data_IF_201740509124
#
_entry.id   IF_201740509124
#
_cell.length_a   1.000
_cell.length_b   1.000
_cell.length_c   1.000
_cell.angle_alpha   90.00
_cell.angle_beta   90.00
_cell.angle_gamma   90.00
#
_symmetry.space_group_name_H-M   'P 1'
#
loop_
_entity.id
_entity.type
_entity.pdbx_description
1 polymer ?
#
# COMPACT_ATOMS: atom_id res chain seq x y z
N UNK A 1 18.58 -1.74 -21.18
CA UNK A 1 18.03 -2.38 -20.88
C UNK A 1 19.02 -3.46 -20.38
N UNK A 2 19.67 -4.10 -20.74
CA UNK A 2 21.18 -5.05 -20.26
C UNK A 2 21.32 -4.90 -18.54
N UNK A 3 22.05 -3.65 -18.77
CA UNK A 3 22.36 -3.56 -17.27
C UNK A 3 21.42 -3.54 -16.02
N UNK A 4 19.83 -3.03 -15.86
CA UNK A 4 19.26 -3.24 -14.90
C UNK A 4 18.83 -4.72 -15.09
N UNK A 5 18.78 -5.27 -16.23
CA UNK A 5 17.96 -6.93 -16.22
C UNK A 5 19.24 -7.61 -15.49
N UNK A 6 20.65 -7.38 -16.32
CA UNK A 6 21.56 -8.43 -15.48
C UNK A 6 21.77 -8.05 -14.04
N UNK A 7 21.89 -6.89 -13.20
CA UNK A 7 21.60 -6.34 -11.75
C UNK A 7 20.37 -7.11 -10.96
N UNK A 8 18.83 -7.44 -11.78
CA UNK A 8 18.15 -8.15 -10.94
C UNK A 8 18.04 -9.24 -11.25
N UNK A 9 18.72 -9.98 -12.35
CA UNK A 9 18.73 -11.38 -12.72
C UNK A 9 20.23 -12.06 -11.53
N UNK A 10 20.98 -10.93 -11.73
CA UNK A 10 22.32 -11.20 -10.41
C UNK A 10 21.94 -11.43 -9.06
N UNK A 11 21.14 -10.57 -9.22
CA UNK A 11 20.79 -10.44 -7.56
C UNK A 11 19.62 -11.74 -6.81
N UNK A 12 18.56 -11.90 -7.94
CA UNK A 12 17.80 -13.38 -8.11
C UNK A 12 18.64 -14.75 -7.52
N UNK A 13 20.10 -14.73 -8.50
CA UNK A 13 20.35 -16.19 -8.06
C UNK A 13 20.91 -15.74 -6.55
N UNK A 14 21.79 -14.74 -6.36
CA UNK A 14 21.90 -14.62 -4.98
C UNK A 14 20.82 -14.43 -3.83
N UNK A 15 19.54 -13.98 -4.15
CA UNK A 15 18.35 -14.33 -3.09
C UNK A 15 18.38 -16.23 -3.31
N UNK A 16 17.86 -16.71 -4.29
CA UNK A 16 18.26 -18.56 -4.26
C UNK A 16 18.88 -19.05 -3.80
N UNK A 17 20.16 -18.76 -3.70
CA UNK A 17 21.60 -19.51 -2.78
C UNK A 17 21.18 -19.01 -0.91
N UNK A 18 20.46 -17.65 -0.74
CA UNK A 18 20.20 -17.72 0.33
C UNK A 18 18.75 -17.66 1.06
N UNK A 19 18.23 -18.35 0.42
CA UNK A 19 16.77 -18.65 0.36
C UNK A 19 16.31 -18.26 2.25
N UNK A 20 17.22 -19.31 2.72
CA UNK A 20 17.05 -19.31 4.31
C UNK A 20 16.65 -18.08 5.41
N UNK A 21 17.53 -16.93 4.50
CA UNK A 21 17.59 -15.28 5.05
C UNK A 21 15.65 -15.21 4.74
N UNK A 22 15.41 -14.82 3.43
CA UNK A 22 14.08 -14.48 3.31
C UNK A 22 12.99 -15.08 4.28
N UNK A 23 12.63 -16.16 4.69
CA UNK A 23 11.45 -16.90 5.06
C UNK A 23 10.02 -16.32 4.32
N UNK A 24 9.40 -15.91 5.16
CA UNK A 24 8.11 -15.47 4.30
C UNK A 24 8.41 -14.24 3.33
N UNK A 25 9.54 -13.32 3.46
CA UNK A 25 9.81 -12.41 2.38
C UNK A 25 10.57 -12.92 1.52
N UNK A 26 10.33 -13.92 0.86
CA UNK A 26 10.29 -14.67 -0.09
C UNK A 26 8.92 -14.49 -0.87
N UNK A 27 7.98 -13.97 -0.60
CA UNK A 27 7.00 -13.55 -1.57
C UNK A 27 7.77 -11.99 -1.98
N UNK A 28 8.23 -10.94 -0.92
CA UNK A 28 8.30 -9.70 -1.25
C UNK A 28 9.59 -9.55 -2.52
N UNK A 29 10.59 -11.01 -2.44
CA UNK A 29 11.42 -10.83 -3.95
C UNK A 29 10.29 -11.52 -4.89
N UNK A 30 10.18 -11.99 -5.15
CA UNK A 30 8.91 -12.34 -6.11
C UNK A 30 7.55 -11.02 -6.37
N UNK A 31 7.44 -10.59 -5.64
CA UNK A 31 6.87 -9.02 -5.68
C UNK A 31 7.49 -8.38 -6.75
N UNK A 32 8.90 -7.94 -6.15
CA UNK A 32 9.72 -7.17 -7.00
C UNK A 32 9.84 -7.28 -8.71
N UNK A 33 9.90 -8.74 -9.15
CA UNK A 33 9.79 -8.97 -10.40
C UNK A 33 9.14 -8.36 -11.32
N UNK A 34 7.41 -8.24 -10.84
CA UNK A 34 6.32 -7.26 -11.56
C UNK A 34 6.78 -5.87 -11.76
N UNK A 35 7.83 -4.91 -11.36
CA UNK A 35 8.78 -4.29 -11.90
C UNK A 35 9.71 -3.87 -13.00
N UNK A 36 10.45 -4.91 -12.84
CA UNK A 36 11.12 -5.69 -13.92
C UNK A 36 10.28 -6.05 -14.97
N UNK A 37 9.43 -6.63 -14.82
CA UNK A 37 8.78 -7.26 -15.80
C UNK A 37 7.75 -6.42 -16.33
N UNK A 38 6.75 -5.52 -15.68
CA UNK A 38 6.78 -4.53 -16.27
C UNK A 38 7.33 -3.65 -16.85
N UNK A 39 8.55 -3.16 -16.00
CA UNK A 39 9.19 -2.06 -17.04
C UNK A 39 9.81 -2.42 -18.26
N UNK A 40 10.49 -3.92 -17.82
CA UNK A 40 11.02 -4.92 -19.34
C UNK A 40 10.02 -4.81 -20.42
N UNK A 41 8.37 -4.92 -20.26
CA UNK A 41 7.51 -4.64 -21.37
C UNK A 41 7.32 -3.76 -21.55
N UNK A 42 7.14 -2.40 -21.23
CA UNK A 42 6.96 -0.79 -21.59
C UNK A 42 8.25 -0.92 -22.31
N UNK A 43 9.39 -0.90 -21.56
CA UNK A 43 10.40 -0.56 -22.71
C UNK A 43 10.58 -1.08 -23.56
N UNK A 44 10.46 -2.38 -23.92
CA UNK A 44 9.82 -3.06 -25.22
C UNK A 44 8.55 -2.64 -25.96
N UNK A 45 7.87 -2.43 -25.76
CA UNK A 45 7.31 -1.46 -26.57
C UNK A 45 6.65 -0.16 -26.70
N UNK A 46 7.63 0.43 -25.48
CA UNK A 46 7.91 1.89 -26.14
C UNK A 46 8.91 2.23 -25.59
N UNK A 47 9.96 2.24 -26.30
CA UNK A 47 11.54 2.84 -25.61
C UNK A 47 11.83 3.80 -25.60
N UNK A 48 11.00 5.24 -25.96
CA UNK A 48 11.05 6.76 -25.56
C UNK A 48 10.79 7.10 -24.08
N UNK A 49 9.55 6.26 -23.99
CA UNK A 49 8.64 6.23 -22.84
C UNK A 49 9.86 6.26 -21.06
N UNK A 50 8.98 7.23 -20.43
CA UNK A 50 10.36 7.32 -19.41
C UNK A 50 9.94 6.24 -18.23
N UNK A 51 8.73 6.16 -18.08
CA UNK A 51 8.15 5.16 -17.21
C UNK A 51 8.61 3.56 -17.47
N UNK A 52 8.93 3.28 -18.12
CA UNK A 52 8.70 2.02 -18.41
C UNK A 52 10.74 2.08 -17.86
N UNK A 53 11.37 2.95 -18.34
CA UNK A 53 13.06 2.83 -17.75
C UNK A 53 12.96 2.94 -16.34
N UNK A 54 11.91 3.71 -15.72
CA UNK A 54 12.18 4.04 -13.99
C UNK A 54 11.56 3.01 -13.18
N UNK A 55 10.72 2.33 -13.96
CA UNK A 55 9.87 1.29 -13.26
C UNK A 55 11.16 -0.01 -13.57
N UNK A 56 12.20 -0.45 -14.77
CA UNK A 56 12.90 -1.22 -14.84
C UNK A 56 14.15 -0.72 -14.10
N UNK A 57 14.44 0.60 -13.49
CA UNK A 57 15.32 0.81 -12.59
C UNK A 57 15.19 0.26 -11.11
N UNK A 58 13.65 1.06 -10.79
CA UNK A 58 13.00 0.57 -9.02
C UNK A 58 13.02 -0.57 -9.38
N UNK A 59 12.57 -1.97 -10.14
CA UNK A 59 12.86 -2.99 -9.46
C UNK A 59 14.33 -3.60 -9.44
N UNK A 60 15.13 -3.23 -10.46
CA UNK A 60 16.46 -3.65 -10.20
C UNK A 60 17.00 -3.15 -8.83
N UNK A 61 17.03 -1.71 -8.54
CA UNK A 61 17.61 -1.54 -7.79
C UNK A 61 17.20 -2.09 -6.24
N UNK A 62 15.80 -2.15 -5.93
CA UNK A 62 14.97 -2.97 -4.98
C UNK A 62 15.47 -4.41 -4.88
N UNK A 63 15.53 -5.30 -6.05
CA UNK A 63 16.40 -6.54 -6.14
C UNK A 63 18.10 -6.18 -5.41
N UNK A 64 18.95 -5.31 -5.95
CA UNK A 64 19.83 -5.14 -5.05
C UNK A 64 20.16 -5.07 -3.95
N UNK A 65 19.20 -4.23 -3.55
CA UNK A 65 19.14 -3.76 -2.17
C UNK A 65 18.40 -5.18 -1.32
N UNK A 66 17.67 -5.93 -1.30
CA UNK A 66 16.93 -7.45 -0.90
C UNK A 66 18.54 -8.12 -0.81
N UNK A 67 18.87 -8.73 -1.99
CA UNK A 67 20.06 -9.52 -2.34
C UNK A 67 21.43 -8.79 -1.50
N UNK A 68 21.26 -7.71 -1.29
CA UNK A 68 22.37 -7.05 -1.10
C UNK A 68 22.27 -7.43 0.72
N UNK A 69 20.91 -7.40 1.48
CA UNK A 69 20.66 -7.24 2.59
C UNK A 69 21.00 -9.24 3.05
N UNK A 70 20.27 -10.06 2.04
CA UNK A 70 21.08 -10.96 2.55
C UNK A 70 22.55 -11.23 2.24
N UNK A 71 23.06 -10.92 1.71
CA UNK A 71 25.04 -11.14 1.47
C UNK A 71 25.13 -10.80 2.77
N UNK A 72 24.70 -9.31 3.27
CA UNK A 72 25.60 -8.65 4.42
C UNK A 72 25.36 -10.09 5.42
N UNK A 73 23.72 -10.49 5.60
CA UNK A 73 23.69 -11.41 6.65
C UNK A 73 24.84 -12.67 6.57
N UNK A 74 24.55 -12.92 5.21
CA UNK A 74 25.62 -14.38 5.36
C UNK A 74 27.01 -13.72 5.81
N UNK A 75 27.15 -12.72 5.12
CA UNK A 75 28.63 -12.36 5.87
C UNK A 75 28.90 -11.83 7.18
N UNK A 76 27.95 -11.55 8.25
CA UNK A 76 28.55 -11.22 9.22
C UNK A 76 27.69 -12.30 10.31
N UNK A 77 26.83 -12.92 9.88
CA UNK A 77 25.72 -13.51 10.74
C UNK A 77 26.21 -15.45 10.38
N UNK A 78 26.44 -15.73 8.89
CA UNK A 78 26.38 -17.04 8.49
C UNK A 78 27.65 -17.57 8.94
N UNK A 79 28.38 -16.50 7.99
CA UNK A 79 30.15 -17.34 7.67
C UNK A 79 30.54 -16.11 8.14
N UNK A 80 31.02 -15.62 9.46
CA UNK A 80 32.28 -14.41 9.74
C UNK A 80 33.47 -14.66 9.08
N UNK A 81 33.86 -13.45 8.64
CA UNK A 81 35.27 -13.88 8.37
C UNK A 81 35.25 -14.50 6.72
N UNK A 82 34.37 -15.07 6.64
CA UNK A 82 34.96 -15.95 5.10
C UNK A 82 34.49 -15.40 4.01
N UNK A 83 33.95 -14.11 3.50
CA UNK A 83 32.89 -13.68 2.29
C UNK A 83 33.46 -11.95 2.62
N UNK A 84 34.20 -11.58 1.37
CA UNK A 84 34.81 -10.27 1.33
C UNK A 84 33.71 -9.29 1.48
N UNK A 85 33.55 -8.16 1.25
CA UNK A 85 33.34 -6.73 1.04
C UNK A 85 31.65 -6.51 1.67
N UNK A 86 31.61 -7.44 2.91
CA UNK A 86 30.53 -7.00 3.95
C UNK A 86 29.97 -5.99 4.23
N UNK A 87 31.12 -4.59 4.62
CA UNK A 87 30.91 -3.52 4.73
C UNK A 87 30.17 -2.53 3.67
N UNK A 88 30.89 -3.07 2.02
CA UNK A 88 30.62 -2.25 0.99
C UNK A 88 29.07 -2.45 0.47
N UNK A 89 28.52 -4.05 1.15
CA UNK A 89 27.17 -4.53 0.59
C UNK A 89 26.35 -3.72 1.62
N UNK A 90 26.50 -3.09 3.20
CA UNK A 90 26.27 -2.27 3.63
C UNK A 90 25.67 -1.03 3.14
N UNK A 91 26.61 -0.45 2.44
CA UNK A 91 26.42 0.75 2.03
C UNK A 91 24.92 0.52 0.70
N UNK A 92 25.42 -0.63 -0.36
CA UNK A 92 24.57 -0.97 -1.44
C UNK A 92 23.58 -1.30 -0.98
N UNK A 93 23.08 -2.03 -0.07
CA UNK A 93 21.89 -2.16 0.92
C UNK A 93 21.07 -1.15 0.59
N UNK A 94 21.39 0.50 0.69
CA UNK A 94 20.61 1.45 0.37
C UNK A 94 19.55 1.86 -0.64
N UNK A 95 20.30 1.17 -1.51
CA UNK A 95 19.25 1.05 -3.14
C UNK A 95 18.02 0.85 -3.53
N UNK A 96 17.37 0.70 -2.01
CA UNK A 96 15.76 1.18 -2.11
C UNK A 96 15.78 2.17 -2.22
N UNK A 97 16.31 3.67 -1.69
CA UNK A 97 16.37 4.45 -1.87
C UNK A 97 15.75 5.74 -3.07
N UNK A 98 17.07 5.03 -3.98
CA UNK A 98 16.69 5.77 -4.90
C UNK A 98 16.12 4.49 -5.92
N UNK A 99 15.40 3.82 -5.40
CA UNK A 99 14.31 2.58 -6.15
C UNK A 99 13.50 3.01 -5.83
N UNK A 100 12.84 4.15 -4.80
CA UNK A 100 11.89 4.90 -4.14
C UNK A 100 11.81 5.91 -5.15
N UNK A 101 13.12 6.33 -5.15
CA UNK A 101 13.08 7.30 -6.65
C UNK A 101 12.51 7.44 -7.51
N UNK A 102 12.73 6.32 -8.46
CA UNK A 102 12.38 5.77 -9.81
C UNK A 102 11.24 5.61 -9.70
N UNK A 103 10.56 4.89 -8.87
CA UNK A 103 9.03 4.46 -8.66
C UNK A 103 8.43 5.52 -7.95
N UNK A 104 8.80 6.76 -7.56
CA UNK A 104 7.74 8.25 -7.47
C UNK A 104 7.43 9.06 -8.87
N UNK A 105 8.88 8.60 -9.20
CA UNK A 105 9.23 9.33 -10.63
C UNK A 105 8.17 9.24 -11.58
N UNK A 106 8.08 7.50 -11.46
CA UNK A 106 7.31 7.01 -12.60
C UNK A 106 6.12 7.91 -12.49
N UNK A 107 5.49 7.84 -11.29
CA UNK A 107 3.99 8.21 -10.68
C UNK A 107 3.80 9.29 -10.97
N UNK A 108 4.42 10.16 -11.13
CA UNK A 108 4.72 11.93 -11.54
C UNK A 108 4.70 11.85 -13.25
N UNK A 109 5.66 11.51 -13.95
CA UNK A 109 5.56 11.03 -15.19
C UNK A 109 4.23 10.62 -16.12
N UNK A 110 3.50 9.45 -15.07
CA UNK A 110 2.81 8.68 -15.96
C UNK A 110 1.66 9.93 -16.45
N UNK A 111 0.62 9.03 -17.05
CA UNK A 111 0.99 8.48 -17.91
C UNK A 111 1.74 8.58 -19.88
N UNK A 112 1.93 10.20 -19.59
CA UNK A 112 2.81 10.88 -20.71
C UNK A 112 4.02 10.43 -20.68
N UNK A 113 4.69 10.72 -19.80
CA UNK A 113 5.98 10.56 -20.10
C UNK A 113 6.65 12.00 -19.18
N UNK A 114 5.78 13.23 -19.37
CA UNK A 114 5.90 14.46 -19.00
C UNK A 114 4.93 14.88 -17.63
N UNK A 115 5.32 15.76 -16.83
CA UNK A 115 5.00 16.17 -15.79
C UNK A 115 3.96 16.79 -16.00
N UNK A 116 3.09 17.58 -14.95
CA UNK A 116 1.74 17.89 -15.74
C UNK A 116 1.48 19.10 -15.67
N UNK A 117 2.50 19.96 -15.81
CA UNK A 117 2.58 21.67 -16.58
C UNK A 117 4.29 22.12 -16.52
N UNK A 118 4.86 22.89 -17.22
CA UNK A 118 6.27 23.12 -16.60
C UNK A 118 6.70 23.88 -15.40
N UNK A 119 5.54 24.37 -14.53
CA UNK A 119 5.75 24.48 -13.06
C UNK A 119 5.99 23.07 -12.21
N UNK A 120 5.86 21.68 -12.68
CA UNK A 120 6.12 20.72 -12.01
C UNK A 120 7.62 20.14 -12.06
N UNK A 121 8.43 20.91 -12.98
CA UNK A 121 9.11 20.59 -13.37
C UNK A 121 10.60 21.12 -11.65
N UNK A 122 10.34 21.85 -11.22
CA UNK A 122 10.61 22.16 -9.88
C UNK A 122 10.69 21.38 -8.71
N UNK A 123 9.57 20.87 -8.33
CA UNK A 123 8.77 19.83 -7.91
C UNK A 123 9.23 18.18 -8.12
N UNK A 124 9.55 18.35 -9.13
CA UNK A 124 10.30 16.99 -9.75
C UNK A 124 11.92 17.29 -9.35
N UNK A 125 12.19 18.14 -9.62
CA UNK A 125 13.91 18.62 -8.87
C UNK A 125 14.01 18.27 -7.59
N UNK A 126 13.15 19.26 -6.93
CA UNK A 126 13.29 18.62 -5.37
C UNK A 126 12.76 17.39 -5.16
N UNK A 127 12.27 16.50 -5.52
CA UNK A 127 12.02 14.61 -4.96
C UNK A 127 13.55 14.41 -5.25
N UNK A 128 13.93 14.68 -6.64
CA UNK A 128 14.97 14.12 -6.77
C UNK A 128 16.35 14.54 -6.17
N UNK A 129 16.59 15.86 -5.81
CA UNK A 129 17.79 16.44 -4.59
C UNK A 129 17.01 15.64 -3.69
N UNK A 130 16.00 16.13 -3.48
CA UNK A 130 15.84 15.00 -1.55
C UNK A 130 16.29 13.46 -1.89
N UNK A 131 15.96 12.89 -2.72
CA UNK A 131 16.45 11.69 -3.12
C UNK A 131 17.75 11.34 -2.54
N UNK A 132 18.59 11.76 -3.55
CA UNK A 132 19.99 12.02 -3.89
C UNK A 132 20.47 12.08 -1.82
N UNK A 133 19.96 13.60 -1.17
CA UNK A 133 20.42 13.95 -0.39
C UNK A 133 20.11 13.03 0.73
N UNK A 134 19.03 12.85 0.95
CA UNK A 134 18.60 11.69 1.55
C UNK A 134 19.37 9.97 1.67
N UNK A 135 19.73 9.78 0.81
CA UNK A 135 20.48 8.74 0.70
C UNK A 135 22.39 8.91 0.83
N UNK A 136 22.84 10.15 0.87
CA UNK A 136 24.20 10.68 1.07
C UNK A 136 24.09 10.84 2.73
N UNK A 137 22.65 11.56 3.26
CA UNK A 137 22.57 11.43 4.59
C UNK A 137 22.62 10.51 5.23
N UNK A 138 22.06 9.30 4.79
CA UNK A 138 22.14 7.97 5.28
C UNK A 138 22.99 7.25 5.26
N UNK A 139 24.32 7.57 4.57
CA UNK A 139 25.66 7.05 4.16
C UNK A 139 26.67 7.43 5.75
N UNK A 140 25.94 9.24 5.69
CA UNK A 140 27.22 9.82 6.61
C UNK A 140 26.59 10.11 7.98
N UNK A 141 25.35 10.04 7.81
CA UNK A 141 24.72 9.97 9.76
C UNK A 141 24.28 9.06 10.74
N UNK A 142 24.27 7.92 9.54
CA UNK A 142 24.01 6.40 10.53
C UNK A 142 25.75 6.24 11.37
N UNK A 143 25.76 6.24 13.05
CA UNK A 143 27.08 5.69 13.46
C UNK A 143 27.11 4.26 13.41
N UNK A 144 25.96 3.57 13.14
CA UNK A 144 26.23 1.77 13.19
C UNK A 144 25.11 1.54 12.05
N UNK A 145 25.63 0.77 11.32
CA UNK A 145 24.91 0.48 10.32
C UNK A 145 24.13 -1.23 10.84
N UNK A 146 22.59 -1.25 10.77
CA UNK A 146 21.89 -2.43 11.54
C UNK A 146 22.32 -3.95 10.54
N UNK A 147 22.73 -4.85 10.84
CA UNK A 147 23.11 -6.23 10.02
C UNK A 147 21.17 -6.73 10.63
N UNK A 148 20.52 -7.24 9.42
CA UNK A 148 19.04 -7.50 9.83
C UNK A 148 19.39 -8.98 9.47
N UNK A 149 18.95 -9.82 10.60
CA UNK A 149 18.51 -11.21 10.98
C UNK A 149 17.58 -11.57 10.02
N UNK A 150 17.95 -13.41 9.77
CA UNK A 150 17.15 -13.82 8.96
C UNK A 150 15.63 -13.91 9.65
N UNK A 151 14.48 -14.00 8.61
CA UNK A 151 13.12 -14.22 9.41
C UNK A 151 12.72 -15.41 10.34
N UNK A 152 12.30 -14.57 11.30
CA UNK A 152 12.21 -15.96 12.45
C UNK A 152 13.35 -15.95 13.56
N UNK A 153 14.64 -15.55 13.45
CA UNK A 153 15.83 -15.38 14.24
C UNK A 153 15.40 -14.62 15.58
N UNK A 154 15.57 -14.84 17.09
CA UNK A 154 15.64 -13.92 17.80
C UNK A 154 17.36 -13.57 18.11
N UNK A 155 18.12 -13.84 17.31
CA UNK A 155 19.56 -13.40 17.58
C UNK A 155 19.19 -11.94 18.25
N UNK A 156 20.42 -11.77 18.90
CA UNK A 156 20.57 -10.08 19.31
C UNK A 156 20.60 -8.99 18.18
N UNK A 157 20.30 -7.95 17.89
CA UNK A 157 20.68 -7.10 17.07
C UNK A 157 22.09 -6.78 16.92
N UNK A 158 22.98 -7.40 15.30
CA UNK A 158 24.48 -7.25 15.17
C UNK A 158 24.16 -5.99 14.25
N UNK A 159 25.10 -4.71 15.26
CA UNK A 159 25.47 -3.55 14.24
C UNK A 159 27.07 -3.11 13.87
N UNK A 160 26.89 -2.92 12.97
CA UNK A 160 28.41 -2.68 11.87
C UNK A 160 28.66 -1.07 12.34
N UNK A 161 29.69 -0.98 12.78
CA UNK A 161 30.39 0.60 12.94
C UNK A 161 30.53 1.18 11.55
N UNK A 162 30.16 2.14 11.09
CA UNK A 162 29.98 3.34 9.64
C UNK A 162 31.19 4.14 9.87
N UNK A 163 32.56 3.78 9.15
CA UNK A 163 33.49 4.43 8.93
C UNK A 163 32.98 5.93 8.49
N UNK A 164 32.23 6.32 7.49
CA UNK A 164 31.88 7.57 7.42
C UNK A 164 30.85 8.45 7.87
N UNK A 165 30.15 7.83 9.20
CA UNK A 165 29.87 8.68 9.92
C UNK A 165 30.77 10.18 10.39
N UNK A 166 30.10 11.01 10.67
CA UNK A 166 29.98 12.69 10.84
C UNK A 166 29.14 13.05 12.13
N UNK A 167 29.94 13.60 12.63
CA UNK A 167 29.10 14.48 13.71
C UNK A 167 29.21 15.73 13.66
N UNK A 168 27.91 16.65 14.20
CA UNK A 168 28.15 18.11 14.69
C UNK A 168 26.68 18.39 13.64
N UNK A 169 26.28 19.76 13.59
CA UNK A 169 25.80 20.59 13.35
C UNK A 169 24.83 19.94 12.20
N UNK A 170 25.77 19.55 10.93
CA UNK A 170 25.30 19.13 9.63
C UNK A 170 25.08 17.81 9.39
N UNK A 171 25.70 17.03 10.79
CA UNK A 171 25.17 15.52 10.81
C UNK A 171 23.47 15.89 11.20
N UNK A 172 23.37 16.27 12.17
CA UNK A 172 22.10 16.41 12.23
C UNK A 172 20.98 17.15 11.74
N UNK A 173 21.39 17.95 10.74
CA UNK A 173 20.41 18.55 9.56
C UNK A 173 20.25 17.61 8.65
N UNK A 174 21.23 16.97 8.12
CA UNK A 174 21.38 15.62 7.17
C UNK A 174 20.51 14.36 7.74
N UNK A 175 20.27 14.20 9.22
CA UNK A 175 19.92 13.41 9.98
C UNK A 175 18.46 13.54 9.49
N UNK A 176 17.87 15.34 10.19
CA UNK A 176 16.75 15.48 9.43
C UNK A 176 15.71 15.28 8.14
N UNK A 177 17.25 15.64 7.04
CA UNK A 177 16.57 15.08 5.89
C UNK A 177 16.11 13.69 5.12
N UNK A 178 17.24 12.66 5.89
CA UNK A 178 16.87 11.60 5.74
C UNK A 178 15.92 11.06 6.36
N UNK A 179 15.43 11.37 7.13
CA UNK A 179 14.31 10.84 8.52
C UNK A 179 12.84 11.39 7.93
N UNK A 180 12.95 12.86 7.68
CA UNK A 180 11.84 13.86 7.01
C UNK A 180 11.79 13.92 5.49
N UNK A 181 12.76 13.84 4.52
CA UNK A 181 12.60 13.50 3.04
C UNK A 181 11.71 12.81 2.43
N UNK A 182 10.97 11.97 2.95
CA UNK A 182 10.59 11.39 2.87
C UNK A 182 8.71 11.82 2.63
N UNK A 183 8.81 12.64 3.23
CA UNK A 183 7.42 13.71 3.12
C UNK A 183 7.34 14.25 1.43
N UNK A 184 8.41 14.30 0.83
CA UNK A 184 8.68 15.01 -0.45
C UNK A 184 7.90 14.06 -1.36
N UNK A 185 7.75 12.83 -1.26
CA UNK A 185 7.01 11.58 -2.00
C UNK A 185 5.76 11.56 -2.24
N UNK A 186 4.87 12.52 -0.99
CA UNK A 186 3.49 13.42 -1.31
C UNK A 186 3.30 13.73 -2.95
N UNK A 187 4.60 14.33 -3.42
CA UNK A 187 4.51 15.35 -4.49
C UNK A 187 4.00 15.15 -5.69
N UNK A 188 4.68 13.63 -6.36
CA UNK A 188 4.01 12.78 -7.05
C UNK A 188 2.97 12.12 -7.13
N UNK A 189 2.62 12.09 -5.90
CA UNK A 189 0.68 11.55 -5.86
C UNK A 189 -0.01 13.09 -6.23
N UNK A 190 0.49 13.83 -5.14
CA UNK A 190 -0.56 15.42 -5.91
C UNK A 190 -0.20 15.74 -7.36
N UNK A 191 0.65 15.27 -8.06
CA UNK A 191 0.74 15.63 -9.35
C UNK A 191 -0.11 14.87 -10.14
N UNK A 192 -0.11 13.51 -9.63
CA UNK A 192 -1.60 12.72 -10.20
C UNK A 192 -2.90 13.14 -10.20
N UNK A 193 -3.34 13.87 -8.63
CA UNK A 193 -4.06 13.95 -8.79
C UNK A 193 -4.55 15.26 -9.45
N UNK A 194 -4.34 16.09 -9.30
CA UNK A 194 -3.98 17.23 -9.82
C UNK A 194 -4.05 17.22 -11.65
N UNK A 195 -3.59 16.15 -12.35
CA UNK A 195 -3.74 15.61 -13.73
C UNK A 195 -5.13 15.32 -13.58
N UNK A 196 -5.11 14.38 -12.49
CA UNK A 196 -6.80 13.53 -12.73
C UNK A 196 -7.92 14.78 -13.07
N UNK A 197 -7.59 15.61 -12.22
CA UNK A 197 -9.06 16.81 -12.08
C UNK A 197 -9.07 17.68 -13.18
N UNK A 198 -7.67 17.67 -14.08
CA UNK A 198 -7.82 18.18 -15.53
C UNK A 198 -7.84 17.44 -16.62
N UNK A 199 -7.85 16.31 -16.24
CA UNK A 199 -7.82 15.44 -17.62
C UNK A 199 -9.47 15.41 -17.78
N UNK A 200 -9.39 14.90 -19.40
CA UNK A 200 -10.83 14.49 -19.95
C UNK A 200 -10.54 12.95 -20.88
N UNK A 201 -11.77 12.74 -21.01
CA UNK A 201 -11.81 11.67 -21.98
C UNK A 201 -11.23 9.81 -21.66
N UNK A 202 -10.01 9.41 -22.53
CA UNK A 202 -9.20 8.28 -22.11
C UNK A 202 -8.15 8.60 -21.46
N UNK A 203 -7.45 9.62 -21.05
CA UNK A 203 -6.37 10.35 -20.42
C UNK A 203 -7.03 10.04 -18.81
N UNK A 204 -8.29 10.68 -18.56
CA UNK A 204 -9.16 10.38 -17.36
C UNK A 204 -9.31 8.77 -17.29
N UNK A 205 -9.58 7.98 -18.05
CA UNK A 205 -9.81 6.59 -17.36
C UNK A 205 -8.19 5.93 -17.20
N UNK A 206 -7.21 6.34 -18.14
CA UNK A 206 -6.03 5.67 -17.35
C UNK A 206 -5.67 5.91 -16.61
N UNK A 207 -5.78 7.52 -15.67
CA UNK A 207 -5.65 8.02 -14.84
C UNK A 207 -6.67 7.70 -13.17
N UNK A 208 -7.67 7.12 -13.85
CA UNK A 208 -8.50 6.25 -12.34
C UNK A 208 -8.05 5.37 -11.38
N UNK A 209 -7.33 4.13 -12.32
CA UNK A 209 -6.92 3.03 -11.88
C UNK A 209 -5.73 3.26 -10.75
N UNK A 210 -4.81 4.45 -11.68
CA UNK A 210 -3.44 4.87 -11.21
C UNK A 210 -3.31 5.89 -10.20
N UNK A 211 -4.47 6.60 -10.03
CA UNK A 211 -4.78 7.80 -9.01
C UNK A 211 -5.05 6.73 -7.90
N UNK A 212 -6.08 5.99 -7.90
CA UNK A 212 -6.70 4.94 -7.06
C UNK A 212 -5.57 3.80 -6.28
N UNK A 213 -4.60 3.50 -7.32
CA UNK A 213 -3.65 2.59 -6.46
C UNK A 213 -2.48 3.83 -5.51
N UNK A 214 -2.17 4.57 -6.47
CA UNK A 214 -1.09 5.63 -5.56
C UNK A 214 -1.84 6.08 -4.63
N UNK A 215 -3.14 6.65 -4.14
CA UNK A 215 -3.90 6.87 -3.41
C UNK A 215 -3.63 5.56 -2.02
N UNK A 216 -3.77 4.65 -2.14
CA UNK A 216 -3.87 3.74 -1.64
C UNK A 216 -2.32 4.06 -0.61
N UNK A 217 -1.45 3.74 -2.07
CA UNK A 217 0.31 3.77 -0.97
C UNK A 217 0.27 4.83 -0.54
N UNK A 218 -0.09 5.99 -0.98
CA UNK A 218 0.06 7.71 -0.29
C UNK A 218 -0.45 7.51 0.97
N UNK A 219 -1.67 6.10 1.46
CA UNK A 219 -2.18 6.45 2.92
C UNK A 219 -1.37 5.54 3.76
N UNK A 220 -1.05 4.42 2.91
CA UNK A 220 -0.35 3.59 4.08
C UNK A 220 1.18 3.98 4.42
N UNK A 221 1.35 5.12 3.19
CA UNK A 221 2.92 5.59 3.47
C UNK A 221 2.75 6.74 4.89
N UNK A 222 1.20 7.33 4.80
CA UNK A 222 1.14 8.43 5.95
C UNK A 222 0.79 7.42 7.05
N UNK A 223 0.56 6.49 7.12
CA UNK A 223 0.37 5.67 8.17
C UNK A 223 1.53 5.54 8.79
N UNK A 224 2.08 4.89 8.29
CA UNK A 224 3.74 4.55 8.30
C UNK A 224 4.77 5.95 9.03
N UNK A 225 3.94 7.09 8.63
CA UNK A 225 4.67 8.18 9.28
C UNK A 225 4.26 8.77 10.69
N UNK A 226 3.22 8.47 10.39
CA UNK A 226 2.36 8.96 11.84
C UNK A 226 2.76 8.11 13.16
N UNK A 227 2.66 6.61 12.98
CA UNK A 227 2.77 5.24 14.24
C UNK A 227 3.86 4.42 13.66
N UNK A 228 4.21 3.54 14.31
CA UNK A 228 4.43 1.94 13.79
C UNK A 228 3.20 1.15 13.83
N UNK A 229 2.34 1.73 12.82
CA UNK A 229 1.16 0.57 12.84
C UNK A 229 1.50 -0.26 12.35
N UNK A 230 2.35 -0.56 11.13
CA UNK A 230 2.91 -1.86 10.31
C UNK A 230 3.97 -2.28 11.39
N UNK A 231 5.13 -2.34 12.17
CA UNK A 231 5.65 -2.61 13.49
C UNK A 231 4.48 -3.53 14.62
N UNK A 232 3.78 -3.03 15.00
CA UNK A 232 2.59 -3.95 15.76
C UNK A 232 1.98 -5.61 14.42
N UNK A 233 2.28 -5.49 13.77
CA UNK A 233 1.78 -6.40 12.68
C UNK A 233 3.10 -7.35 12.45
N UNK A 234 3.79 -7.09 12.89
CA UNK A 234 5.41 -8.05 12.49
C UNK A 234 5.44 -8.24 11.02
N UNK A 235 5.44 -9.11 10.42
CA UNK A 235 5.92 -9.83 9.07
C UNK A 235 4.47 -9.70 8.11
N UNK A 236 3.25 -9.59 8.97
CA UNK A 236 2.26 -8.98 7.77
C UNK A 236 2.61 -7.54 7.52
N UNK A 237 3.11 -7.05 8.35
CA UNK A 237 2.57 -5.09 8.03
C UNK A 237 3.55 -4.94 6.82
N UNK A 238 5.11 -6.20 7.34
CA UNK A 238 5.62 -5.83 5.58
C UNK A 238 5.29 -6.29 4.40
N UNK A 239 4.49 -7.79 4.49
CA UNK A 239 4.06 -7.91 3.84
C UNK A 239 2.94 -7.27 2.70
N UNK A 240 2.15 -6.41 3.55
CA UNK A 240 1.23 -5.70 3.21
C UNK A 240 1.59 -4.60 2.74
N UNK A 241 2.84 -3.67 2.96
CA UNK A 241 3.95 -2.79 3.05
C UNK A 241 4.07 -3.41 0.82
N UNK A 242 4.68 -4.41 1.04
CA UNK A 242 5.06 -4.89 -0.18
C UNK A 242 4.31 -4.47 -1.56
N UNK A 243 3.06 -5.49 -0.84
CA UNK A 243 2.13 -5.98 -1.81
C UNK A 243 1.26 -4.39 -2.47
N UNK A 244 1.14 -3.43 -1.31
CA UNK A 244 0.64 -2.15 -1.65
C UNK A 244 1.60 -1.33 -2.85
N UNK A 245 2.97 -1.67 -2.39
CA UNK A 245 3.84 -1.21 -3.26
C UNK A 245 3.55 -1.28 -4.96
N UNK A 246 3.55 -2.72 -5.40
CA UNK A 246 2.65 -3.37 -5.96
C UNK A 246 1.92 -3.21 -7.08
N UNK A 247 1.05 -2.34 -6.32
CA UNK A 247 -0.55 -1.88 -6.98
C UNK A 247 0.04 -0.90 -8.21
N UNK A 248 1.46 -0.41 -8.04
CA UNK A 248 1.80 1.51 -9.09
C UNK A 248 2.12 -0.05 -10.66
N UNK A 249 3.18 -0.57 -10.67
CA UNK A 249 3.77 -1.29 -11.68
C UNK A 249 2.72 -1.54 -12.55
N UNK A 250 1.50 -2.76 -11.69
CA UNK A 250 0.14 -3.12 -12.26
C UNK A 250 -0.69 -2.18 -12.71
N UNK A 251 -0.86 -1.10 -11.79
CA UNK A 251 -2.04 -0.57 -12.18
C UNK A 251 -1.35 0.41 -13.47
N UNK A 252 0.21 0.88 -13.69
CA UNK A 252 0.61 1.48 -15.01
C UNK A 252 0.27 0.40 -16.17
N UNK A 253 0.91 -0.89 -15.64
CA UNK A 253 0.59 -2.53 -16.76
C UNK A 253 -0.95 -2.33 -17.74
N UNK A 254 -1.94 -2.44 -16.73
CA UNK A 254 -3.40 -2.36 -16.99
C UNK A 254 -3.48 -0.83 -17.75
N UNK A 255 -3.54 0.35 -17.02
CA UNK A 255 -3.36 1.70 -18.11
C UNK A 255 -2.94 1.31 -19.29
N UNK A 256 -1.71 0.74 -19.19
CA UNK A 256 -0.88 0.87 -20.64
C UNK A 256 -1.33 0.30 -21.62
N UNK A 257 -1.74 -1.37 -21.11
CA UNK A 257 -2.16 -2.24 -22.10
C UNK A 257 -3.91 -2.31 -22.50
N UNK A 258 -4.18 -0.95 -21.73
CA UNK A 258 -5.52 -1.04 -22.07
C UNK A 258 -7.03 -2.04 -22.15
N UNK A 259 -6.61 -2.72 -20.43
CA UNK A 259 -7.65 -3.93 -20.42
C UNK A 259 -8.63 -2.76 -19.53
N UNK A 260 -10.00 -3.24 -20.26
CA UNK A 260 -11.09 -2.91 -19.90
C UNK A 260 -11.41 -1.91 -18.97
N UNK A 261 -11.21 -0.41 -19.46
CA UNK A 261 -11.41 0.08 -18.62
C UNK A 261 -12.87 0.87 -17.91
N UNK A 262 -13.58 0.41 -18.52
CA UNK A 262 -15.14 0.63 -17.88
C UNK A 262 -15.81 -0.37 -16.89
N UNK A 263 -15.25 -1.40 -16.78
CA UNK A 263 -15.50 -2.55 -15.36
C UNK A 263 -14.81 -1.75 -13.96
N UNK A 264 -13.77 -0.57 -13.80
CA UNK A 264 -13.13 -0.52 -13.02
C UNK A 264 -14.12 0.28 -12.03
N UNK A 265 -14.96 1.28 -12.37
CA UNK A 265 -15.96 1.83 -11.29
C UNK A 265 -16.54 0.75 -10.80
N UNK A 266 -16.72 -0.39 -11.09
CA UNK A 266 -17.48 -1.45 -10.23
C UNK A 266 -16.16 -2.09 -9.28
N UNK A 267 -14.80 -2.03 -9.64
CA UNK A 267 -14.09 -2.22 -8.59
C UNK A 267 -13.54 -1.33 -7.93
N UNK A 268 -13.56 -0.11 -7.92
CA UNK A 268 -13.11 0.83 -7.07
C UNK A 268 -14.79 1.29 -5.96
N UNK A 269 -15.54 1.11 -6.58
CA UNK A 269 -16.85 1.18 -5.63
C UNK A 269 -16.68 -0.35 -4.60
N UNK A 270 -17.09 -1.46 -5.01
CA UNK A 270 -16.55 -2.43 -3.96
C UNK A 270 -15.73 -1.99 -3.25
N UNK A 271 -14.12 -1.88 -3.82
CA UNK A 271 -13.21 -2.34 -2.79
C UNK A 271 -13.18 -0.92 -1.99
N UNK A 272 -13.81 0.10 -2.54
CA UNK A 272 -14.25 1.73 -1.04
C UNK A 272 -14.90 1.15 -0.05
N UNK A 273 -16.28 0.72 -1.18
CA UNK A 273 -17.27 0.10 0.36
C UNK A 273 -16.45 -0.94 1.79
N UNK A 274 -16.21 -2.25 0.48
CA UNK A 274 -15.68 -3.06 1.48
C UNK A 274 -14.16 -2.87 2.23
N UNK A 275 -13.26 -2.21 1.59
CA UNK A 275 -12.05 -1.47 2.33
C UNK A 275 -12.33 -0.52 3.20
N UNK A 276 -13.29 0.17 2.94
CA UNK A 276 -13.81 1.56 4.16
C UNK A 276 -14.71 0.91 5.10
N UNK A 277 -15.37 -0.09 4.73
CA UNK A 277 -16.21 -1.19 5.79
C UNK A 277 -15.02 -1.64 6.86
N UNK A 278 -13.92 -2.49 6.00
CA UNK A 278 -12.95 -3.42 7.06
C UNK A 278 -12.24 -2.40 7.86
N UNK A 279 -11.97 -1.02 6.98
CA UNK A 279 -11.03 -0.49 7.95
C UNK A 279 -11.86 0.59 8.97
N UNK A 280 -12.56 0.75 9.33
CA UNK A 280 -13.82 1.52 10.01
C UNK A 280 -14.10 0.21 11.21
N UNK A 281 -14.17 -1.07 10.85
CA UNK A 281 -14.27 -2.31 11.68
C UNK A 281 -13.03 -2.42 12.47
N UNK A 282 -11.63 -2.63 11.91
CA UNK A 282 -10.67 -2.39 11.73
C UNK A 282 -10.08 -1.77 12.96
N UNK A 283 -10.04 -0.34 12.61
CA UNK A 283 -10.17 1.49 13.24
C UNK A 283 -10.43 0.88 14.35
N UNK A 284 -12.03 0.67 14.41
CA UNK A 284 -12.72 0.62 15.63
C UNK A 284 -12.95 -0.08 16.87
N UNK A 285 -11.81 -1.57 16.48
CA UNK A 285 -11.40 -2.74 16.98
C UNK A 285 -10.15 -2.30 17.76
N UNK A 286 -9.22 -1.69 17.12
CA UNK A 286 -8.14 -0.90 16.99
C UNK A 286 -8.07 0.05 18.62
N UNK A 287 -9.15 0.62 18.13
CA UNK A 287 -9.28 2.05 19.08
C UNK A 287 -10.25 1.26 20.13
N UNK A 288 -10.63 0.47 20.33
CA UNK A 288 -11.69 -0.14 21.27
C UNK A 288 -10.55 -0.73 22.21
N UNK A 289 -9.41 -1.68 21.53
CA UNK A 289 -8.37 -2.40 22.21
C UNK A 289 -7.28 -1.48 23.40
N UNK A 290 -7.18 -0.11 22.44
CA UNK A 290 -6.13 1.09 23.27
C UNK A 290 -6.64 1.71 24.03
N UNK A 291 -8.42 1.92 23.75
CA UNK A 291 -9.12 2.45 24.87
C UNK A 291 -9.19 1.69 26.29
N UNK A 292 -9.36 0.17 26.23
CA UNK A 292 -9.67 -0.50 26.92
C UNK A 292 -8.02 -1.01 27.68
N UNK A 293 -7.55 -1.04 27.13
CA UNK A 293 -6.17 -0.79 27.57
C UNK A 293 -5.73 0.50 28.65
N UNK A 294 -5.92 1.27 28.12
CA UNK A 294 -5.40 2.54 28.62
C UNK A 294 -6.32 2.92 30.10
N UNK A 295 -7.72 2.66 29.96
CA UNK A 295 -8.96 2.21 30.86
C UNK A 295 -8.14 1.76 32.15
N UNK A 296 -7.60 0.39 31.62
CA UNK A 296 -6.96 -1.13 32.71
C UNK A 296 -6.06 -0.42 32.93
N UNK A 297 -5.45 0.44 32.59
CA UNK A 297 -4.22 0.35 33.31
C UNK A 297 -3.71 0.47 34.43
N UNK A 298 -4.62 1.61 35.37
CA UNK A 298 -4.62 1.87 36.23
C UNK A 298 -4.77 0.98 36.94
N UNK A 299 -5.41 -0.19 37.05
CA UNK A 299 -5.98 -1.12 38.05
C UNK A 299 -4.89 -2.48 37.52
N UNK A 300 -3.92 -2.52 36.48
CA UNK A 300 -3.13 -4.03 36.56
C UNK A 300 -1.95 -3.67 36.90
N UNK A 301 -1.66 -2.40 37.95
CA UNK A 301 -0.68 -2.21 38.41
C UNK A 301 -0.72 -3.04 40.04
N UNK A 302 -0.41 -4.28 40.30
CA UNK A 302 -0.35 -5.32 41.45
C UNK A 302 -0.70 -6.16 41.72
N UNK A 303 -1.56 -7.31 40.84
CA UNK A 303 -1.90 -8.92 40.69
C UNK A 303 -2.22 -8.88 39.47
N UNK A 304 -1.70 -10.65 39.26
CA UNK A 304 -1.91 -11.56 38.17
C UNK A 304 -3.93 -11.52 37.91
N UNK A 305 -4.30 -12.03 38.78
CA UNK A 305 -5.57 -11.66 38.94
C UNK A 305 -6.28 -10.47 37.86
N UNK A 306 -5.44 -9.30 38.24
CA UNK A 306 -5.94 -8.02 37.52
C UNK A 306 -6.01 -8.00 36.22
N UNK A 307 -4.82 -8.60 35.60
CA UNK A 307 -4.31 -8.82 34.43
C UNK A 307 -5.13 -10.31 33.86
N UNK A 308 -5.35 -10.90 34.40
CA UNK A 308 -6.85 -11.67 34.30
C UNK A 308 -8.20 -11.42 33.64
N UNK A 309 -8.21 -10.69 34.95
CA UNK A 309 -10.15 -10.07 35.23
C UNK A 309 -10.33 -8.57 33.65
N UNK A 310 -9.08 -7.97 33.67
CA UNK A 310 -8.98 -6.96 32.79
C UNK A 310 -9.04 -7.86 31.07
N UNK A 311 -8.14 -8.96 31.06
CA UNK A 311 -8.35 -9.44 29.72
C UNK A 311 -9.55 -10.06 29.66
N UNK A 312 -10.41 -10.86 30.26
CA UNK A 312 -11.54 -11.28 30.19
C UNK A 312 -12.82 -10.50 30.19
N UNK A 313 -12.94 -9.16 30.60
CA UNK A 313 -13.31 -7.87 30.77
C UNK A 313 -13.61 -7.09 29.07
N UNK A 314 -12.13 -7.25 28.34
CA UNK A 314 -11.72 -6.74 27.60
C UNK A 314 -12.43 -8.04 25.85
N UNK A 315 -12.58 -9.71 26.47
CA UNK A 315 -13.05 -10.30 25.22
C UNK A 315 -14.37 -10.35 25.88
N UNK A 316 -15.22 -10.06 26.89
CA UNK A 316 -16.77 -9.55 26.54
C UNK A 316 -17.33 -8.48 26.21
N UNK A 317 -16.63 -7.48 25.96
CA UNK A 317 -16.73 -6.21 25.53
C UNK A 317 -16.35 -6.18 24.07
N UNK A 318 -15.54 -7.19 23.27
CA UNK A 318 -15.55 -6.99 22.49
C UNK A 318 -16.97 -7.46 21.06
N UNK A 319 -17.31 -8.54 21.71
CA UNK A 319 -18.21 -9.25 21.06
C UNK A 319 -19.74 -7.89 20.58
N UNK A 320 -19.92 -7.58 21.66
CA UNK A 320 -20.79 -6.13 21.46
C UNK A 320 -20.44 -4.69 20.70
N UNK A 321 -19.22 -4.60 21.02
CA UNK A 321 -18.59 -3.53 19.94
C UNK A 321 -18.59 -4.09 19.09
N UNK A 322 -18.01 -5.27 18.23
CA UNK A 322 -17.93 -5.66 17.29
C UNK A 322 -19.40 -5.46 16.24
N UNK A 323 -20.35 -5.87 17.03
CA UNK A 323 -21.81 -5.56 16.49
C UNK A 323 -22.41 -4.54 15.91
N UNK A 324 -21.92 -3.68 16.70
CA UNK A 324 -21.98 -2.04 16.89
C UNK A 324 -21.55 -1.32 15.95
N UNK A 325 -20.16 -1.73 15.64
CA UNK A 325 -19.43 -0.83 14.45
C UNK A 325 -20.31 -1.87 13.18
N UNK A 326 -20.02 -2.90 13.21
CA UNK A 326 -20.90 -3.52 12.05
C UNK A 326 -22.40 -2.86 11.41
N UNK A 327 -22.86 -2.96 12.66
CA UNK A 327 -24.49 -2.33 12.15
C UNK A 327 -24.46 -0.58 11.66
N UNK A 328 -23.67 0.10 12.57
CA UNK A 328 -23.15 1.88 11.66
C UNK A 328 -22.64 1.64 10.61
N UNK A 329 -21.91 0.58 10.23
CA UNK A 329 -21.17 0.62 8.51
C UNK A 329 -22.04 0.13 8.32
N UNK A 330 -23.13 -1.02 7.95
CA UNK A 330 -23.95 -1.50 7.42
C UNK A 330 -24.64 -0.43 6.86
N UNK A 331 -25.51 0.32 7.84
CA UNK A 331 -26.44 1.55 7.98
C UNK A 331 -26.21 2.75 7.27
N UNK A 332 -24.34 2.85 7.14
CA UNK A 332 -23.80 3.88 6.41
C UNK A 332 -24.09 3.99 5.24
N UNK A 333 -22.81 3.14 4.76
CA UNK A 333 -22.25 2.45 3.63
C UNK A 333 -23.33 1.26 2.75
N UNK A 334 -24.08 0.54 2.79
CA UNK A 334 -24.80 0.10 2.75
C UNK A 334 -26.44 0.24 2.83
N UNK A 335 -26.64 1.74 2.82
CA UNK A 335 -28.22 2.08 2.59
C UNK A 335 -28.69 1.61 1.25
N UNK A 336 -28.03 1.79 0.14
CA UNK A 336 -29.29 1.04 -1.43
C UNK A 336 -29.03 -0.51 -0.81
N UNK A 337 -28.29 -1.17 0.04
CA UNK A 337 -29.01 -2.86 -0.71
C UNK A 337 -29.91 -2.85 1.08
N UNK A 338 -30.08 -2.11 1.94
CA UNK A 338 -30.64 -2.15 3.22
C UNK A 338 -32.27 -2.28 2.61
N UNK A 339 -31.80 -0.66 1.97
CA UNK A 339 -33.43 -0.08 1.38
C UNK A 339 -34.15 -0.98 0.61
N UNK A 340 -33.19 -1.78 -0.19
CA UNK A 340 -33.49 -2.98 -1.42
C UNK A 340 -34.30 -3.88 -0.54
N UNK A 341 -33.87 -4.72 1.12
CA UNK A 341 -34.21 -5.50 1.71
C UNK A 341 -35.25 -5.20 2.50
N UNK A 342 -35.16 -3.92 2.64
CA UNK A 342 -36.49 -3.60 3.76
C UNK A 342 -37.58 -3.07 2.65
N UNK A 343 -37.69 -2.58 1.30
CA UNK A 343 -38.62 -2.60 0.27
C UNK A 343 -39.11 -3.72 -0.22
N UNK A 344 -38.19 -5.13 -0.25
CA UNK A 344 -38.90 -6.49 -0.54
C UNK A 344 -39.68 -6.97 0.55
N UNK A 345 -38.91 -7.11 2.09
CA UNK A 345 -39.43 -7.73 2.68
C UNK A 345 -41.06 -6.88 3.40
N UNK A 346 -41.23 -5.38 3.32
CA UNK A 346 -42.58 -4.36 3.11
C UNK A 346 -42.95 -4.78 2.10
N UNK A 347 -42.75 -4.75 0.95
CA UNK A 347 -43.71 -5.85 -0.27
C UNK A 347 -44.20 -7.35 0.42
N UNK A 348 -43.05 -8.13 0.83
CA UNK A 348 -44.09 -9.16 1.03
C UNK A 348 -44.84 -9.66 2.52
N UNK A 349 -44.62 -8.17 3.00
CA UNK A 349 -45.60 -8.03 3.93
C UNK A 349 -46.45 -7.62 3.97
N UNK A 350 -47.10 -6.23 2.79
CA UNK A 350 -47.97 -6.39 2.23
C UNK A 350 -48.50 -6.92 1.10
N UNK A 351 -47.87 -7.93 0.34
CA UNK A 351 -48.85 -9.04 -0.54
C UNK A 351 -49.30 -10.28 0.62
N UNK A 352 -49.06 -10.58 2.04
CA UNK A 352 -49.35 -11.15 2.94
C UNK A 352 -50.79 -10.72 3.22
N UNK A 353 -50.80 -9.02 2.94
CA UNK A 353 -52.08 -8.58 3.69
C UNK A 353 -52.93 -8.25 2.82
N UNK A 354 -52.70 -7.71 0.96
CA UNK A 354 -53.68 -6.94 0.27
C UNK A 354 -54.09 -8.12 -0.33
N UNK A 355 -55.76 -8.25 -0.48
CA UNK A 355 -56.10 -9.27 -1.81
C UNK A 355 -57.20 -8.70 -2.45
N UNK A 356 -56.33 -7.99 -3.15
CA UNK A 356 -56.54 -6.73 -4.63
C UNK A 356 -55.56 -6.67 -5.48
N UNK A 357 -55.85 -7.24 -6.74
CA UNK A 357 -55.09 -7.46 -7.68
C UNK A 357 -54.73 -6.06 -8.33
N UNK A 358 -55.46 -4.70 -8.70
CA UNK A 358 -55.55 -3.93 -8.91
C UNK A 358 -54.23 -2.83 -7.62
N UNK A 359 -54.30 -3.03 -6.55
CA UNK A 359 -53.40 -2.26 -5.81
C UNK A 359 -51.85 -2.87 -6.05
N UNK A 360 -51.79 -4.25 -6.11
CA UNK A 360 -50.73 -5.19 -6.42
C UNK A 360 -50.04 -4.85 -8.25
N UNK A 361 -50.67 -4.61 -8.57
CA UNK A 361 -50.22 -3.71 -9.93
C UNK A 361 -49.94 -2.68 -10.24
N UNK A 362 -50.16 -1.71 -9.47
CA UNK A 362 -49.25 -0.31 -8.81
C UNK A 362 -48.11 -0.25 -8.39
N UNK A 363 -47.90 -0.79 -7.37
CA UNK A 363 -47.55 -1.41 -6.22
C UNK A 363 -46.00 -2.09 -6.99
N UNK A 364 -46.11 -3.31 -8.02
CA UNK A 364 -45.26 -3.35 -8.79
C UNK A 364 -44.50 -2.77 -9.78
N UNK A 365 -45.15 -1.87 -10.48
CA UNK A 365 -44.72 -0.82 -11.24
C UNK A 365 -43.76 0.15 -10.60
N UNK A 366 -43.92 0.61 -9.23
CA UNK A 366 -43.77 1.69 -8.89
C UNK A 366 -42.18 1.08 -7.76
N UNK A 367 -41.83 0.01 -7.67
CA UNK A 367 -40.82 -0.60 -6.89
C UNK A 367 -39.99 -0.85 -7.90
N UNK A 368 -40.48 -1.12 -8.86
CA UNK A 368 -39.82 -1.28 -10.55
C UNK A 368 -39.19 -0.01 -10.70
N UNK A 369 -39.77 1.40 -10.55
CA UNK A 369 -39.47 2.78 -11.07
C UNK A 369 -38.46 2.92 -9.96
N UNK A 370 -38.80 2.86 -8.66
CA UNK A 370 -37.59 2.99 -7.71
C UNK A 370 -36.48 2.30 -7.89
N UNK A 371 -36.59 1.28 -7.77
CA UNK A 371 -35.18 0.16 -8.20
C UNK A 371 -34.60 0.67 -9.27
N UNK A 372 -35.33 0.53 -10.50
CA UNK A 372 -33.97 0.32 -11.84
C UNK A 372 -34.12 1.59 -12.69
N UNK A 373 -35.17 2.69 -12.43
CA UNK A 373 -35.39 3.69 -13.36
C UNK A 373 -35.35 4.00 -14.40
N UNK A 374 -36.49 2.85 -15.03
CA UNK A 374 -36.56 2.54 -16.67
C UNK A 374 -37.41 4.10 -17.11
N UNK A 375 -36.74 4.32 -18.59
CA UNK A 375 -37.50 4.91 -19.11
C UNK A 375 -39.07 4.86 -19.44
N UNK A 376 -39.41 3.37 -19.45
CA UNK A 376 -40.65 3.05 -19.59
C UNK A 376 -40.95 1.81 -19.10
N UNK A 377 -41.91 1.31 -18.59
CA UNK A 377 -42.08 -0.26 -18.01
C UNK A 377 -43.98 0.03 -18.22
N UNK A 378 -44.36 -1.39 -18.43
CA UNK A 378 -45.72 -2.01 -18.84
C UNK A 378 -45.48 -3.62 -18.33
N UNK A 379 -47.08 -3.44 -17.86
CA UNK A 379 -47.41 -5.23 -16.92
C UNK A 379 -48.31 -5.74 -17.24
N UNK A 380 -48.31 -6.80 -17.96
CA UNK A 380 -48.96 -7.83 -18.57
C UNK A 380 -49.62 -8.83 -18.20
N UNK A 381 -50.84 -8.77 -18.03
CA UNK A 381 -51.54 -9.69 -17.14
C UNK A 381 -52.37 -11.17 -18.25
N UNK A 382 -51.79 -12.09 -17.90
CA UNK A 382 -52.60 -13.50 -18.81
C UNK A 382 -53.62 -13.54 -18.08
N UNK A 383 -54.98 -13.32 -18.77
CA UNK A 383 -56.00 -13.57 -18.28
C UNK A 383 -56.32 -15.48 -18.19
#
# INVERSE_FOLDING_TARGET
MLVPMLVAVGSIVLDVVLLEFFGVFLLAVLSLLVYVGVGLLLTLRLPRHPVGWLLLWAGALFQLAFATGAYVWAVFIRWPGTLPLGEVALFIGYAWRPALGCLFLAIMLFPTGRPPSPRWRLPAALVVLTIALSLVAAWLTAREFPVQSASGSQAPPLTVANPLAIDGPLATLLGYVSSFGFVVYLIPVAAVLVRFRTSTGTERQQLKWFAYATSIVALLFVATLVGPVFSYLGELGSLVWVLAIDLIPISVAIAVLRYRLYDIDLLINRTLVYGGTTAVIGGAFFAGIVLLQALLRPFTTGSELSVAASTLVSFALFQPLRRRIQRAVDQRFYRSRYDAVRTVDAFSERLRDEVELDALRGDLLTVVGDTMQPAHASLWLRR
#
